data_IF_125925729327
#
_entry.id   IF_125925729327
#
_cell.length_a   1.000
_cell.length_b   1.000
_cell.length_c   1.000
_cell.angle_alpha   90.00
_cell.angle_beta   90.00
_cell.angle_gamma   90.00
#
_symmetry.space_group_name_H-M   'P 1'
#
loop_
_entity.id
_entity.type
_entity.pdbx_description
1 polymer ?
#
# COMPACT_ATOMS: atom_id res chain seq x y z
N UNK A 1 -12.83 -2.80 11.45
CA UNK A 1 -11.62 -2.68 11.04
C UNK A 1 -10.83 -1.68 11.06
N UNK A 2 -9.76 -1.21 12.08
CA UNK A 2 -9.55 0.36 11.85
C UNK A 2 -8.59 0.58 10.28
N UNK A 3 -8.94 1.92 9.90
CA UNK A 3 -8.27 2.11 8.91
C UNK A 3 -7.17 3.10 8.88
N UNK A 4 -6.06 2.73 7.69
CA UNK A 4 -4.86 3.73 8.16
C UNK A 4 -4.87 5.26 7.69
N UNK A 5 -3.92 6.01 7.82
CA UNK A 5 -3.95 7.60 7.85
C UNK A 5 -4.18 7.21 6.32
N UNK A 6 -4.58 8.55 5.33
CA UNK A 6 -4.57 8.75 3.97
C UNK A 6 -3.07 9.18 3.83
N UNK A 7 -2.57 8.57 3.09
CA UNK A 7 -1.21 8.88 2.95
C UNK A 7 -1.00 9.94 1.48
N UNK A 8 -1.94 9.59 0.50
CA UNK A 8 -2.21 9.91 -0.58
C UNK A 8 -3.93 9.62 -1.50
N UNK A 9 -4.76 10.82 -1.59
CA UNK A 9 -5.78 10.45 -2.27
C UNK A 9 -5.29 10.09 -4.07
N UNK A 10 -4.59 9.26 -4.21
CA UNK A 10 -3.63 8.67 -5.77
C UNK A 10 -3.02 7.36 -5.16
N UNK A 11 -3.08 6.19 -6.41
CA UNK A 11 -2.54 5.24 -5.97
C UNK A 11 -1.35 5.58 -6.81
N UNK A 12 -0.30 4.56 -6.24
CA UNK A 12 1.14 4.87 -5.99
C UNK A 12 1.28 3.24 -7.22
N UNK A 13 2.19 4.36 -8.90
CA UNK A 13 2.50 3.04 -9.61
C UNK A 13 3.77 2.87 -9.88
N UNK A 14 4.26 1.57 -9.68
CA UNK A 14 5.27 1.02 -9.39
C UNK A 14 5.46 -0.40 -10.25
N UNK A 15 6.66 -0.59 -10.65
CA UNK A 15 7.11 -1.06 -11.66
C UNK A 15 7.88 -2.39 -10.32
N UNK A 16 7.10 -3.40 -10.60
CA UNK A 16 7.60 -4.51 -9.49
C UNK A 16 8.04 -5.87 -10.66
N UNK A 17 9.25 -6.50 -9.99
CA UNK A 17 9.59 -7.27 -10.54
C UNK A 17 9.56 -9.19 -10.13
N UNK A 18 9.01 -10.06 -11.17
CA UNK A 18 8.37 -11.27 -10.68
C UNK A 18 8.78 -11.74 -9.86
N UNK A 19 8.62 -12.29 -8.88
CA UNK A 19 9.20 -13.56 -7.83
C UNK A 19 9.48 -12.35 -6.60
N UNK A 20 9.40 -10.85 -6.62
CA UNK A 20 10.06 -10.10 -5.29
C UNK A 20 8.92 -9.75 -4.68
N UNK A 21 9.23 -9.51 -3.55
CA UNK A 21 8.09 -9.14 -2.65
C UNK A 21 8.46 -8.15 -1.89
N UNK A 22 7.36 -7.12 -2.01
CA UNK A 22 6.60 -5.97 -1.69
C UNK A 22 5.93 -5.65 -0.22
N UNK A 23 6.66 -5.10 0.88
CA UNK A 23 5.80 -4.76 1.96
C UNK A 23 5.10 -3.40 1.70
N UNK A 24 3.80 -3.44 1.53
CA UNK A 24 2.62 -2.37 1.29
C UNK A 24 2.49 -1.56 2.97
N UNK A 25 2.85 -0.40 3.18
CA UNK A 25 2.25 0.24 4.42
C UNK A 25 1.29 0.52 4.17
N UNK A 26 0.17 -0.31 4.90
CA UNK A 26 -0.84 -0.10 5.85
C UNK A 26 -1.32 1.25 6.38
N UNK A 27 -0.45 1.42 7.73
CA UNK A 27 -0.53 2.45 8.41
C UNK A 27 -1.21 4.06 7.85
N UNK A 28 -0.56 4.14 6.73
CA UNK A 28 -0.08 5.33 5.64
C UNK A 28 0.90 6.02 6.99
N UNK A 29 1.85 5.87 7.66
CA UNK A 29 3.08 6.84 8.30
C UNK A 29 4.29 6.96 7.62
N UNK A 30 4.69 5.60 6.87
CA UNK A 30 5.68 5.69 6.42
C UNK A 30 6.21 6.61 5.23
N UNK A 31 7.30 7.09 5.23
CA UNK A 31 7.96 8.11 4.43
C UNK A 31 8.40 8.13 2.80
N UNK A 32 8.39 6.16 2.89
CA UNK A 32 8.84 5.60 1.34
C UNK A 32 7.36 4.87 0.76
N UNK A 33 6.62 5.81 1.10
CA UNK A 33 4.81 5.11 0.17
C UNK A 33 5.74 4.66 -0.92
N UNK A 34 4.78 3.86 -1.81
CA UNK A 34 3.87 3.00 -0.77
C UNK A 34 4.10 1.86 -0.17
N UNK A 35 5.60 1.74 0.01
CA UNK A 35 6.35 0.53 0.93
C UNK A 35 6.25 0.87 2.20
N UNK A 36 6.56 0.27 3.19
CA UNK A 36 7.19 0.06 4.80
C UNK A 36 8.42 0.81 4.94
N UNK A 37 8.67 1.22 5.80
CA UNK A 37 10.11 1.86 6.33
C UNK A 37 9.98 1.47 8.18
N UNK A 38 9.13 0.86 8.55
CA UNK A 38 9.07 0.50 9.84
C UNK A 38 8.28 1.84 10.84
N UNK A 39 7.97 2.46 10.20
CA UNK A 39 7.09 3.47 11.17
C UNK A 39 5.57 2.89 11.58
N UNK A 40 5.11 1.59 11.15
CA UNK A 40 3.67 1.14 11.81
C UNK A 40 3.95 0.69 12.69
N UNK A 41 5.33 0.85 13.19
CA UNK A 41 5.60 -0.33 15.07
C UNK A 41 4.84 0.76 16.09
N UNK A 42 4.39 2.14 15.69
CA UNK A 42 3.93 2.86 16.94
C UNK A 42 2.21 2.78 16.72
N UNK A 43 1.76 1.56 15.64
CA UNK A 43 0.43 1.13 15.32
C UNK A 43 0.04 0.39 15.35
N UNK A 44 -1.40 -0.41 15.63
CA UNK A 44 -1.70 -1.86 15.65
C UNK A 44 -1.79 -2.24 14.25
N UNK A 45 -0.72 -1.97 12.98
CA UNK A 45 -0.84 -1.87 11.75
C UNK A 45 0.13 -2.89 11.46
N UNK A 46 0.41 -4.26 10.69
CA UNK A 46 1.33 -4.68 10.15
C UNK A 46 1.36 -4.23 8.69
N UNK A 47 1.94 -4.45 7.92
CA UNK A 47 2.42 -4.26 6.47
C UNK A 47 1.65 -5.19 5.94
N UNK A 48 1.45 -5.28 4.12
CA UNK A 48 0.89 -6.26 3.79
C UNK A 48 1.72 -6.59 3.27
N UNK A 49 1.88 -8.49 2.56
CA UNK A 49 2.83 -8.91 1.98
C UNK A 49 2.39 -8.91 0.54
N UNK A 50 3.00 -8.70 -0.29
CA UNK A 50 2.99 -8.54 -2.31
C UNK A 50 4.02 -8.90 -2.59
N UNK A 51 3.42 -10.04 -3.14
CA UNK A 51 4.30 -11.28 -4.00
C UNK A 51 4.12 -10.71 -5.68
N UNK A 52 5.27 -10.07 -6.60
CA UNK A 52 4.65 -10.08 -7.84
C UNK A 52 4.88 -11.28 -8.32
N UNK A 53 3.59 -11.29 -9.62
CA UNK A 53 3.79 -13.07 -10.40
C UNK A 53 4.67 -12.75 -11.26
N UNK A 54 4.20 -11.32 -12.08
CA UNK A 54 4.98 -10.90 -13.21
C UNK A 54 5.70 -9.73 -13.27
N UNK A 55 6.68 -9.57 -14.36
CA UNK A 55 6.85 -8.27 -14.12
C UNK A 55 6.14 -7.20 -14.89
N UNK A 56 5.96 -5.40 -14.32
CA UNK A 56 4.36 -4.95 -14.66
C UNK A 56 4.78 -3.51 -13.49
N UNK A 57 3.69 -2.99 -13.90
CA UNK A 57 3.72 -1.89 -13.39
C UNK A 57 2.01 -2.19 -12.81
N UNK A 58 2.20 -1.73 -11.11
CA UNK A 58 1.24 -2.12 -10.23
C UNK A 58 0.72 -1.24 -9.69
N UNK A 59 -0.41 -0.49 -9.44
CA UNK A 59 -1.06 0.53 -8.74
C UNK A 59 -1.22 -0.06 -7.31
N UNK A 60 -0.18 0.67 -6.18
CA UNK A 60 -0.69 0.00 -4.44
C UNK A 60 -1.34 1.77 -4.29
N UNK A 61 -2.11 1.49 -3.40
CA UNK A 61 -3.23 2.12 -2.62
C UNK A 61 -2.65 2.58 -2.31
N UNK A 62 -2.48 4.47 -2.08
CA UNK A 62 -2.10 5.38 -1.12
C UNK A 62 -3.27 5.90 -0.47
N UNK A 63 -4.63 5.62 -0.40
CA UNK A 63 -5.19 6.38 0.86
C UNK A 63 -5.43 5.16 2.11
N UNK A 64 -5.18 3.97 1.76
CA UNK A 64 -5.14 3.07 2.70
C UNK A 64 -6.97 2.49 3.09
N UNK A 65 -7.86 3.05 2.21
CA UNK A 65 -9.32 2.74 2.47
C UNK A 65 -9.19 1.56 1.29
N UNK A 66 -9.17 0.99 0.54
CA UNK A 66 -8.76 -0.39 -0.19
C UNK A 66 -9.92 -0.92 0.45
N UNK A 67 -10.86 -1.65 -0.22
CA UNK A 67 -11.47 -3.13 0.15
C UNK A 67 -10.44 -4.30 -0.27
N UNK A 68 -9.64 -3.81 -1.70
CA UNK A 68 -8.59 -4.94 -2.12
C UNK A 68 -7.45 -4.69 -2.06
N UNK A 69 -6.72 -4.77 -0.61
CA UNK A 69 -4.92 -4.12 -0.12
C UNK A 69 -4.73 -5.66 -0.90
N UNK A 70 -3.18 -5.10 -1.29
CA UNK A 70 -2.37 -3.85 -1.22
C UNK A 70 -3.10 -3.23 -2.47
N UNK A 71 -3.55 -3.43 -3.54
CA UNK A 71 -4.08 -2.55 -4.56
C UNK A 71 -5.02 -1.72 -4.74
N UNK A 72 -4.79 -0.68 -5.57
CA UNK A 72 -6.16 0.25 -5.88
C UNK A 72 -7.17 -0.04 -6.52
N UNK A 73 -8.75 -0.03 -5.77
CA UNK A 73 -9.36 -0.15 -5.86
C UNK A 73 -10.26 0.95 -6.52
N UNK A 74 -10.01 2.27 -6.41
CA UNK A 74 -11.01 3.38 -6.29
C UNK A 74 -11.39 4.19 -5.53
N UNK A 75 -11.11 3.70 -4.03
CA UNK A 75 -12.17 4.11 -2.69
C UNK A 75 -11.60 5.29 -2.98
N UNK A 76 -10.38 5.79 -3.17
CA UNK A 76 -10.02 6.78 -3.26
C UNK A 76 -10.92 8.34 -3.87
N UNK A 77 -11.63 7.69 -4.76
CA UNK A 77 -12.77 8.41 -5.23
C UNK A 77 -14.12 9.28 -4.64
N UNK A 78 -14.31 8.57 -3.48
CA UNK A 78 -14.86 8.88 -2.55
C UNK A 78 -14.60 9.09 -1.04
N UNK A 79 -13.88 9.85 -0.83
CA UNK A 79 -12.81 10.30 0.21
C UNK A 79 -12.89 12.22 0.34
#
# INVERSE_FOLDING_TARGET
MSKGKIAARSPFAVSVEAGKDYYWCRCGLSQSQPFCDGSHKTTEFTPVKFTAQEDGTVYFCGCKQTGSSPLCDGSHNSL
#
